data_IF_696485969495
#
_entry.id   IF_696485969495
#
_cell.length_a   1.000
_cell.length_b   1.000
_cell.length_c   1.000
_cell.angle_alpha   90.00
_cell.angle_beta   90.00
_cell.angle_gamma   90.00
#
_symmetry.space_group_name_H-M   'P 1'
#
loop_
_entity.id
_entity.type
_entity.pdbx_description
1 polymer ?
#
# COMPACT_ATOMS: atom_id res chain seq x y z
N UNK A 1 -33.02 25.86 -28.12
CA UNK A 1 -32.55 26.38 -27.06
C UNK A 1 -31.31 25.60 -26.56
N UNK A 2 -30.00 25.31 -27.26
CA UNK A 2 -28.95 24.60 -27.06
C UNK A 2 -28.52 24.53 -25.44
N UNK A 3 -28.35 22.93 -25.18
CA UNK A 3 -27.77 22.50 -23.71
C UNK A 3 -25.96 22.68 -23.83
N UNK A 4 -25.65 24.01 -23.55
CA UNK A 4 -24.25 23.92 -23.41
C UNK A 4 -23.66 22.86 -22.30
N UNK A 5 -22.73 22.38 -23.11
CA UNK A 5 -21.50 21.05 -22.54
C UNK A 5 -20.47 21.78 -21.87
N UNK A 6 -20.61 21.74 -20.31
CA UNK A 6 -19.23 21.63 -19.24
C UNK A 6 -18.65 21.57 -19.93
N UNK A 7 -17.29 22.19 -19.60
CA UNK A 7 -15.86 22.03 -19.90
C UNK A 7 -15.17 21.04 -19.08
N UNK A 8 -14.36 20.24 -20.41
CA UNK A 8 -14.11 19.40 -19.26
C UNK A 8 -12.82 20.33 -18.51
N UNK A 9 -12.45 19.96 -17.10
CA UNK A 9 -11.30 20.27 -16.30
C UNK A 9 -9.93 19.28 -16.38
N UNK A 10 -9.09 19.71 -17.22
CA UNK A 10 -7.82 19.08 -17.28
C UNK A 10 -7.09 18.56 -16.27
N UNK A 11 -7.02 17.44 -16.17
CA UNK A 11 -6.13 17.07 -15.14
C UNK A 11 -4.79 16.79 -15.34
N UNK A 12 -3.98 17.08 -14.49
CA UNK A 12 -2.21 17.33 -15.00
C UNK A 12 -2.13 15.87 -15.48
N UNK A 13 -0.97 15.52 -15.69
CA UNK A 13 -0.51 14.37 -16.65
C UNK A 13 -0.65 12.85 -15.84
N UNK A 14 -1.77 12.35 -16.60
CA UNK A 14 -1.33 10.62 -15.93
C UNK A 14 -0.35 10.28 -16.09
N UNK A 15 -0.28 8.98 -14.80
CA UNK A 15 0.64 7.98 -14.73
C UNK A 15 0.52 6.99 -16.58
N UNK A 16 1.81 7.75 -17.20
CA UNK A 16 1.47 6.63 -18.52
C UNK A 16 1.54 5.09 -18.03
N UNK A 17 0.17 4.35 -18.62
CA UNK A 17 0.56 2.92 -18.51
C UNK A 17 1.65 2.18 -19.14
N UNK A 18 2.66 1.66 -18.40
CA UNK A 18 3.62 1.13 -18.54
C UNK A 18 2.88 -0.65 -18.20
N UNK A 19 2.49 -1.34 -19.01
CA UNK A 19 2.31 -2.59 -19.36
C UNK A 19 3.56 -3.38 -19.38
N UNK A 20 4.05 -3.52 -19.51
CA UNK A 20 4.93 -4.57 -19.12
C UNK A 20 5.32 -6.02 -18.33
N UNK A 21 4.26 -7.11 -18.79
CA UNK A 21 4.01 -7.93 -17.51
C UNK A 21 2.98 -7.85 -17.61
N UNK A 22 2.67 -9.14 -16.81
CA UNK A 22 0.78 -9.36 -16.33
C UNK A 22 0.55 -8.58 -15.18
N UNK A 23 -0.61 -8.03 -15.13
CA UNK A 23 -0.93 -6.85 -13.82
C UNK A 23 -1.01 -7.93 -12.58
N UNK A 24 -0.31 -8.76 -12.34
CA UNK A 24 -0.63 -9.64 -11.31
C UNK A 24 1.23 -9.16 -10.55
N UNK A 25 1.30 -8.90 -9.63
CA UNK A 25 2.15 -9.01 -8.70
C UNK A 25 2.88 -9.99 -7.79
N UNK A 26 3.95 -11.41 -8.16
CA UNK A 26 4.23 -12.17 -7.77
C UNK A 26 5.47 -11.94 -6.88
N UNK A 27 5.71 -10.52 -6.61
CA UNK A 27 6.29 -10.55 -5.31
C UNK A 27 6.12 -11.25 -4.19
N UNK A 28 7.13 -11.70 -3.62
CA UNK A 28 6.79 -12.56 -1.57
C UNK A 28 7.02 -11.24 -1.00
N UNK A 29 6.20 -10.78 -0.05
CA UNK A 29 6.31 -9.78 1.15
C UNK A 29 6.77 -10.40 2.17
N UNK A 30 7.77 -10.02 2.84
CA UNK A 30 8.00 -10.98 4.90
C UNK A 30 9.02 -12.57 4.20
N UNK A 31 8.57 -13.65 4.77
CA UNK A 31 9.10 -14.86 5.25
C UNK A 31 8.00 -15.80 5.92
N UNK A 32 7.92 -16.75 5.46
CA UNK A 32 7.21 -17.67 6.52
C UNK A 32 6.92 -17.02 7.88
N UNK A 33 7.75 -16.80 8.80
CA UNK A 33 7.94 -16.17 9.87
C UNK A 33 7.44 -14.93 10.32
N UNK A 34 7.38 -13.89 9.71
CA UNK A 34 7.50 -12.43 9.38
C UNK A 34 6.78 -12.68 8.07
N UNK A 35 5.54 -12.63 7.76
CA UNK A 35 4.59 -12.52 6.79
C UNK A 35 4.23 -11.37 6.55
N UNK A 36 5.00 -10.33 6.55
CA UNK A 36 4.83 -8.47 6.35
C UNK A 36 5.72 -8.09 6.07
N UNK A 37 6.14 -7.11 5.26
CA UNK A 37 7.06 -5.87 4.96
C UNK A 37 6.72 -4.61 5.03
N UNK A 38 7.35 -3.92 5.16
CA UNK A 38 6.90 -2.27 5.55
C UNK A 38 8.34 -1.74 4.40
N UNK A 39 7.27 -1.29 3.81
CA UNK A 39 8.16 0.04 2.86
C UNK A 39 8.08 1.13 3.36
N UNK A 40 9.13 2.09 3.02
CA UNK A 40 9.39 3.40 3.68
C UNK A 40 9.94 4.20 2.12
N UNK A 41 9.05 4.54 1.53
CA UNK A 41 9.17 5.39 0.23
C UNK A 41 9.35 6.97 0.24
N UNK A 42 10.46 7.48 0.41
CA UNK A 42 10.71 8.63 -0.18
C UNK A 42 11.30 9.42 -1.26
N UNK A 43 10.22 10.17 -1.43
CA UNK A 43 10.38 10.41 -3.48
C UNK A 43 10.71 12.20 -3.62
N UNK A 44 11.78 12.47 -2.63
CA UNK A 44 12.07 14.31 -2.51
C UNK A 44 11.92 15.16 -4.03
N UNK A 45 11.87 14.39 -4.88
CA UNK A 45 11.81 15.35 -6.36
C UNK A 45 10.83 14.66 -6.93
N UNK A 46 9.40 13.90 -6.38
CA UNK A 46 8.69 13.20 -7.18
C UNK A 46 9.35 12.20 -7.77
N UNK A 47 8.17 11.69 -8.85
CA UNK A 47 8.41 10.81 -9.63
C UNK A 47 8.35 8.95 -9.11
N UNK A 48 6.91 9.17 -8.17
CA UNK A 48 6.99 7.84 -7.97
C UNK A 48 5.98 6.92 -9.32
N UNK A 49 5.94 6.21 -9.50
CA UNK A 49 5.06 5.90 -10.51
C UNK A 49 5.20 4.06 -10.37
N UNK A 50 4.47 3.36 -9.53
CA UNK A 50 3.85 2.33 -9.56
C UNK A 50 2.93 1.67 -10.32
N UNK A 51 3.06 0.86 -11.49
CA UNK A 51 1.81 0.80 -12.09
C UNK A 51 0.75 -0.28 -11.71
N UNK A 52 0.15 0.09 -12.61
CA UNK A 52 -1.36 -1.13 -12.03
C UNK A 52 -1.00 -2.71 -11.79
N UNK A 53 -1.37 -3.11 -10.91
CA UNK A 53 -0.80 -4.48 -10.47
C UNK A 53 -2.10 -4.32 -9.09
N UNK A 54 -2.06 -6.14 -8.86
CA UNK A 54 -2.84 -6.60 -7.77
C UNK A 54 -1.83 -8.52 -7.45
N UNK A 55 -2.07 -7.83 -6.06
CA UNK A 55 -1.15 -9.15 -5.32
C UNK A 55 -2.41 -9.63 -4.01
N UNK A 56 -2.24 -10.76 -3.98
CA UNK A 56 -3.00 -11.73 -2.67
C UNK A 56 -2.92 -10.83 -0.83
N UNK A 57 -2.03 -10.15 -0.82
CA UNK A 57 -1.83 -9.50 0.46
C UNK A 57 -2.65 -8.14 0.61
N UNK A 58 -3.06 -7.84 1.93
CA UNK A 58 -3.60 -6.58 2.16
C UNK A 58 -1.99 -5.49 1.65
N UNK A 59 -2.48 -4.27 1.33
CA UNK A 59 -1.95 -3.22 1.84
C UNK A 59 -2.53 -2.12 2.14
N UNK A 60 -1.34 -1.26 3.17
CA UNK A 60 -2.16 -0.29 3.99
C UNK A 60 -1.22 0.70 3.85
N UNK A 61 -1.53 1.70 3.37
CA UNK A 61 -0.88 2.69 2.81
C UNK A 61 -1.20 4.13 3.89
N UNK A 62 0.49 4.43 3.98
CA UNK A 62 -0.31 5.76 5.40
C UNK A 62 0.64 6.84 4.42
N UNK A 63 0.20 7.81 4.48
CA UNK A 63 1.01 8.98 4.20
C UNK A 63 1.61 10.35 4.65
N UNK A 64 2.56 9.97 5.00
CA UNK A 64 3.26 10.70 6.07
C UNK A 64 3.63 12.20 5.72
N UNK A 65 3.78 12.39 4.30
CA UNK A 65 3.99 13.88 3.76
C UNK A 65 3.74 14.14 2.21
N UNK A 66 2.93 15.09 2.00
CA UNK A 66 2.87 15.41 0.41
C UNK A 66 1.48 15.03 -0.40
N UNK A 67 1.39 14.62 -1.76
CA UNK A 67 0.37 14.21 -2.22
C UNK A 67 0.34 13.19 -2.83
N UNK A 68 -0.38 12.63 -3.16
CA UNK A 68 0.12 10.89 -4.23
C UNK A 68 -1.54 10.82 -4.96
N UNK A 69 -1.55 9.98 -6.35
CA UNK A 69 -2.29 9.81 -7.04
C UNK A 69 -2.63 8.18 -6.46
N UNK A 70 -3.68 8.10 -6.16
CA UNK A 70 -4.36 6.55 -5.96
C UNK A 70 -4.87 6.69 -6.95
N UNK A 71 -4.94 5.19 -7.98
CA UNK A 71 -5.97 4.49 -9.07
C UNK A 71 -6.58 3.50 -8.40
N UNK A 72 -7.56 3.07 -7.38
CA UNK A 72 -8.60 1.54 -7.37
C UNK A 72 -9.34 1.35 -8.10
N UNK A 73 -8.82 0.28 -9.19
CA UNK A 73 -10.08 -0.04 -10.38
C UNK A 73 -9.89 1.34 -11.36
N UNK A 74 -10.93 1.65 -11.63
CA UNK A 74 -11.35 2.78 -12.20
C UNK A 74 -11.61 4.12 -11.30
N UNK A 75 -11.77 4.05 -9.94
CA UNK A 75 -11.98 5.44 -9.76
C UNK A 75 -10.27 6.29 -9.12
N UNK A 76 -9.89 6.96 -9.37
CA UNK A 76 -8.59 8.19 -9.03
C UNK A 76 -8.49 9.16 -7.98
N UNK A 77 -8.11 8.76 -7.11
CA UNK A 77 -8.56 9.77 -5.99
C UNK A 77 -7.11 10.53 -5.54
N UNK A 78 -7.25 11.41 -5.38
CA UNK A 78 -6.00 12.39 -4.26
C UNK A 78 -6.11 11.80 -3.22
N UNK A 79 -4.55 11.50 -2.70
CA UNK A 79 -4.77 11.18 -1.29
C UNK A 79 -3.50 12.16 -0.83
N UNK A 80 -3.56 12.60 0.37
CA UNK A 80 -2.42 13.58 1.27
C UNK A 80 -2.06 13.22 2.98
N UNK A 81 -1.17 13.69 2.54
CA UNK A 81 -0.70 13.96 4.69
C UNK A 81 -1.30 13.62 5.10
N UNK A 82 -1.55 13.14 5.84
CA UNK A 82 -2.36 12.17 7.45
C UNK A 82 -3.19 11.12 7.09
N UNK A 83 -3.32 10.71 5.48
CA UNK A 83 -4.58 9.97 5.12
C UNK A 83 -4.03 8.64 5.43
N UNK A 84 -4.83 7.83 5.90
CA UNK A 84 -4.50 6.40 6.23
C UNK A 84 -5.26 5.53 5.18
N UNK A 85 -4.92 4.64 4.78
CA UNK A 85 -6.07 3.64 3.83
C UNK A 85 -5.88 2.69 3.57
N UNK A 86 -6.74 1.62 2.93
CA UNK A 86 -6.54 0.12 3.02
C UNK A 86 -7.21 -0.11 1.33
N UNK A 87 -6.06 -1.10 1.13
CA UNK A 87 -6.40 -1.97 -0.19
C UNK A 87 -6.43 -3.31 0.10
N UNK A 88 -7.39 -3.83 -0.76
CA UNK A 88 -7.79 -5.25 -0.24
C UNK A 88 -6.79 -5.70 -0.77
N UNK A 89 -7.23 -7.69 -1.01
CA UNK A 89 -6.55 -8.53 -1.18
C UNK A 89 -7.11 -8.76 -2.76
N UNK A 90 -6.08 -8.75 -3.97
CA UNK A 90 -6.56 -9.25 -5.43
C UNK A 90 -7.28 -7.68 -5.98
N UNK A 91 -6.89 -6.31 -4.90
CA UNK A 91 -7.91 -5.21 -5.60
C UNK A 91 -6.61 -4.81 -6.23
N UNK A 92 -7.03 -4.49 -8.05
CA UNK A 92 -6.30 -3.71 -8.72
C UNK A 92 -6.16 -2.21 -8.51
N UNK A 93 -4.79 -2.14 -8.20
CA UNK A 93 -4.71 -0.69 -7.61
C UNK A 93 -3.19 -0.13 -8.63
N UNK A 94 -2.65 1.48 -8.21
CA UNK A 94 -1.77 2.28 -8.56
C UNK A 94 -1.71 3.16 -7.80
N UNK A 95 -0.03 3.70 -8.01
CA UNK A 95 0.34 4.73 -6.95
C UNK A 95 1.19 5.51 -7.55
N UNK A 96 0.80 7.22 -8.01
CA UNK A 96 1.80 7.93 -8.05
C UNK A 96 2.01 8.94 -7.83
N UNK A 97 3.01 9.76 -7.89
CA UNK A 97 3.20 11.17 -7.82
C UNK A 97 2.26 12.27 -8.37
N UNK A 98 2.07 13.05 -7.86
CA UNK A 98 1.22 14.48 -9.06
C UNK A 98 2.18 14.95 -9.65
N UNK A 99 2.14 14.97 -10.55
CA UNK A 99 3.48 15.91 -11.50
C UNK A 99 4.86 15.52 -10.62
N UNK A 100 5.68 16.26 -10.63
CA UNK A 100 7.06 16.76 -9.82
C UNK A 100 6.65 16.77 -8.32
N UNK A 101 5.84 16.58 -7.71
CA UNK A 101 5.27 16.90 -5.80
C UNK A 101 6.28 15.49 -5.08
N UNK A 102 6.86 16.05 -4.04
CA UNK A 102 7.54 15.76 -3.11
C UNK A 102 6.52 14.71 -2.60
N UNK A 103 7.09 13.65 -1.77
CA UNK A 103 6.07 12.74 -1.23
C UNK A 103 6.77 11.62 -0.26
N UNK A 104 6.33 11.25 0.96
CA UNK A 104 6.82 10.47 2.10
C UNK A 104 5.71 10.03 2.00
N UNK A 105 5.61 7.94 2.03
CA UNK A 105 4.64 7.40 2.17
C UNK A 105 5.39 5.92 2.68
N UNK A 106 4.38 5.36 3.60
CA UNK A 106 4.46 3.59 4.32
C UNK A 106 3.75 2.88 3.77
N UNK A 107 3.93 1.87 2.93
CA UNK A 107 3.04 0.57 2.49
C UNK A 107 3.44 -0.40 3.34
N UNK A 108 2.60 -1.18 4.10
CA UNK A 108 2.45 -2.31 5.25
C UNK A 108 1.91 -3.28 3.82
N UNK A 109 2.59 -4.38 3.59
CA UNK A 109 2.10 -5.28 2.79
C UNK A 109 2.00 -6.60 3.80
N UNK A 110 1.07 -7.71 3.42
CA UNK A 110 1.15 -9.18 4.27
C UNK A 110 -0.53 -9.90 4.35
N UNK A 111 -0.43 -10.86 4.35
CA UNK A 111 -1.03 -11.57 4.52
C UNK A 111 -2.52 -11.53 5.50
N UNK A 112 -3.74 -11.56 5.36
CA UNK A 112 -4.57 -11.37 5.60
C UNK A 112 -5.18 -12.24 7.20
N UNK A 113 -4.10 -13.55 7.32
CA UNK A 113 -4.25 -14.12 8.22
C UNK A 113 -3.62 -13.46 9.32
N UNK A 114 -2.73 -12.50 9.47
CA UNK A 114 -1.97 -11.96 10.53
C UNK A 114 -3.01 -11.45 11.41
N UNK A 115 -4.29 -10.97 10.82
CA UNK A 115 -5.29 -10.33 11.46
C UNK A 115 -6.00 -11.67 12.24
N UNK A 116 -6.23 -12.66 11.73
CA UNK A 116 -6.75 -13.80 12.53
C UNK A 116 -6.01 -14.40 13.77
N UNK A 117 -5.12 -14.02 13.86
CA UNK A 117 -3.59 -14.60 14.53
C UNK A 117 -3.58 -16.44 13.94
N UNK A 118 -3.84 -16.76 12.66
CA UNK A 118 -4.70 -18.19 12.43
C UNK A 118 -3.23 -19.11 12.28
N UNK A 119 -1.58 -18.45 12.35
CA UNK A 119 -0.59 -19.06 12.02
C UNK A 119 0.40 -19.01 13.16
N UNK A 120 1.05 -19.97 12.78
CA UNK A 120 2.46 -20.05 13.71
C UNK A 120 3.39 -19.25 13.76
N UNK A 121 3.52 -17.83 13.93
CA UNK A 121 5.04 -16.86 13.14
C UNK A 121 5.57 -17.08 14.67
N UNK A 122 6.70 -16.08 14.30
CA UNK A 122 7.81 -15.61 15.22
C UNK A 122 6.97 -14.89 16.31
N UNK A 123 6.47 -14.22 16.42
CA UNK A 123 5.09 -13.53 17.36
C UNK A 123 4.97 -14.47 18.43
N UNK A 124 4.24 -15.52 17.80
CA UNK A 124 3.33 -16.22 18.41
C UNK A 124 4.33 -17.78 19.23
N UNK A 125 5.22 -17.75 18.48
CA UNK A 125 6.37 -19.16 19.13
C UNK A 125 7.17 -18.55 19.89
N UNK A 126 7.40 -17.13 19.85
CA UNK A 126 8.65 -16.46 20.77
C UNK A 126 8.47 -15.70 21.78
N UNK A 127 7.05 -15.10 21.77
CA UNK A 127 6.93 -14.07 22.25
C UNK A 127 5.72 -14.52 23.45
N UNK A 128 4.37 -15.20 22.54
CA UNK A 128 3.11 -15.42 22.88
C UNK A 128 2.69 -16.60 23.71
N UNK A 129 3.11 -17.31 23.12
CA UNK A 129 3.33 -19.05 23.92
C UNK A 129 4.26 -19.11 24.96
N UNK A 130 5.17 -18.49 25.05
CA UNK A 130 5.76 -17.79 26.21
C UNK A 130 5.61 -17.50 27.60
N UNK A 131 4.68 -16.61 26.85
CA UNK A 131 4.12 -15.41 27.83
C UNK A 131 2.75 -16.49 28.32
N UNK A 132 2.19 -16.40 27.67
CA UNK A 132 0.89 -17.71 28.10
C UNK A 132 1.08 -18.47 28.65
N UNK A 133 2.46 -19.43 28.72
CA UNK A 133 2.73 -20.86 29.78
C UNK A 133 3.56 -19.71 30.91
N UNK A 134 3.48 -18.64 31.05
CA UNK A 134 4.61 -18.59 31.95
C UNK A 134 5.53 -18.60 32.23
N UNK A 135 6.20 -18.81 31.25
CA UNK A 135 7.71 -18.84 30.81
C UNK A 135 8.76 -17.41 30.59
N UNK A 136 8.30 -16.23 30.43
CA UNK A 136 8.43 -15.31 30.25
C UNK A 136 8.95 -14.44 32.05
N UNK A 137 9.67 -13.69 32.13
CA UNK A 137 10.00 -13.84 33.43
C UNK A 137 10.16 -11.65 32.60
N UNK A 138 10.26 -10.78 34.04
CA UNK A 138 9.98 -9.54 33.53
C UNK A 138 12.33 -9.46 33.63
N UNK A 139 12.21 -8.99 32.05
CA UNK A 139 13.23 -8.42 31.89
C UNK A 139 13.77 -6.89 32.42
N UNK A 140 14.74 -6.48 33.07
CA UNK A 140 14.66 -4.60 33.49
C UNK A 140 15.35 -4.03 31.90
#
# INVERSE_FOLDING_TARGET
MKKERSKELFSPESCSPVLSGGIRDFTVHGTEPVPLHIYHQDYAHGGLSVPFHWHKELEWIWVEKGTLTLTLKTETRTISEGTFLFINSHELHQLCSIGTTPSIHHALVFLPEILSCAYLDSCEADWIRPLLSHLCHIVK
#
